data_IF_358555947644
#
_entry.id   IF_358555947644
#
_cell.length_a   1.000
_cell.length_b   1.000
_cell.length_c   1.000
_cell.angle_alpha   90.00
_cell.angle_beta   90.00
_cell.angle_gamma   90.00
#
_symmetry.space_group_name_H-M   'P 1'
#
loop_
_entity.id
_entity.type
_entity.pdbx_description
1 polymer ?
#
# COMPACT_ATOMS: atom_id res chain seq x y z
N UNK A 1 -39.10 -3.39 19.91
CA UNK A 1 -40.47 -4.33 19.45
C UNK A 1 -39.86 -5.81 19.00
N UNK A 2 -40.84 -6.74 19.18
CA UNK A 2 -40.35 -8.47 19.06
C UNK A 2 -39.68 -8.88 17.67
N UNK A 3 -40.42 -7.92 16.40
CA UNK A 3 -40.49 -7.97 15.03
C UNK A 3 -39.66 -6.88 14.27
N UNK A 4 -38.63 -6.05 15.41
CA UNK A 4 -37.23 -5.49 14.90
C UNK A 4 -36.21 -5.71 15.79
N UNK A 5 -35.18 -5.62 14.86
CA UNK A 5 -33.34 -6.05 15.02
C UNK A 5 -32.94 -4.49 14.56
N UNK A 6 -31.69 -4.12 15.85
CA UNK A 6 -30.25 -3.38 15.13
C UNK A 6 -30.05 -4.08 13.90
N UNK A 7 -30.32 -2.85 13.16
CA UNK A 7 -29.48 -3.33 11.53
C UNK A 7 -27.59 -2.93 11.54
N UNK A 8 -27.60 -1.53 12.39
CA UNK A 8 -26.27 -1.07 12.44
C UNK A 8 -25.81 -0.43 13.60
N UNK A 9 -24.77 0.05 14.39
CA UNK A 9 -24.29 0.21 15.51
C UNK A 9 -23.19 1.18 15.21
N UNK A 10 -23.39 2.05 16.00
CA UNK A 10 -22.20 2.71 16.34
C UNK A 10 -20.80 2.14 16.96
N UNK A 11 -19.56 1.92 16.34
CA UNK A 11 -18.54 1.45 16.60
C UNK A 11 -17.94 2.41 18.18
N UNK A 12 -18.17 3.77 18.65
CA UNK A 12 -17.77 4.46 19.33
C UNK A 12 -18.35 4.24 20.72
N UNK A 13 -19.71 4.36 20.38
CA UNK A 13 -20.66 4.50 21.34
C UNK A 13 -21.53 3.64 21.21
N UNK A 14 -21.72 2.63 20.90
CA UNK A 14 -22.78 1.26 21.09
C UNK A 14 -24.35 2.13 20.62
N UNK A 15 -24.28 3.26 19.97
CA UNK A 15 -25.84 3.32 19.94
C UNK A 15 -26.53 2.96 18.62
N UNK A 16 -27.38 3.20 18.24
CA UNK A 16 -28.42 2.72 17.03
C UNK A 16 -28.19 3.55 15.80
N UNK A 17 -27.68 2.65 15.17
CA UNK A 17 -27.13 3.50 13.37
C UNK A 17 -28.26 2.96 12.16
N UNK A 18 -29.61 1.89 12.61
CA UNK A 18 -30.59 1.56 12.12
C UNK A 18 -31.29 0.25 12.99
N UNK A 19 -32.15 0.34 12.06
CA UNK A 19 -33.28 -1.11 12.40
C UNK A 19 -33.81 -1.67 10.65
N UNK A 20 -34.06 -2.84 11.34
CA UNK A 20 -34.93 -4.16 10.34
C UNK A 20 -35.76 -4.63 10.82
N UNK A 21 -37.08 -4.85 10.54
CA UNK A 21 -37.88 -6.00 10.54
C UNK A 21 -37.13 -7.19 10.04
N UNK A 22 -38.11 -8.15 10.85
CA UNK A 22 -37.67 -9.60 10.70
C UNK A 22 -38.16 -10.46 9.65
N UNK A 23 -39.34 -9.96 8.91
CA UNK A 23 -39.66 -10.69 8.11
C UNK A 23 -40.48 -9.83 6.87
N UNK A 24 -40.23 -8.36 7.19
CA UNK A 24 -40.84 -7.61 5.96
C UNK A 24 -39.59 -6.90 5.61
N UNK A 25 -40.01 -5.93 4.06
CA UNK A 25 -38.79 -5.45 3.38
C UNK A 25 -38.65 -3.80 4.25
N UNK A 26 -38.65 -3.90 5.16
CA UNK A 26 -38.49 -2.51 6.09
C UNK A 26 -37.76 -2.23 6.78
N UNK A 27 -36.91 -1.68 6.43
CA UNK A 27 -35.47 -0.97 7.57
C UNK A 27 -35.23 1.01 7.44
N UNK A 28 -34.20 1.03 8.00
CA UNK A 28 -34.17 2.34 8.51
C UNK A 28 -32.71 2.37 8.70
N UNK A 29 -31.78 3.63 8.69
CA UNK A 29 -30.80 3.66 8.85
C UNK A 29 -30.64 5.44 9.99
N UNK A 30 -29.67 5.31 10.57
CA UNK A 30 -29.65 6.75 11.31
C UNK A 30 -28.40 8.01 10.33
N UNK A 31 -27.27 7.53 9.76
CA UNK A 31 -26.91 7.90 9.03
C UNK A 31 -27.48 8.71 7.63
N UNK A 32 -26.61 9.40 6.81
CA UNK A 32 -26.56 9.70 5.86
C UNK A 32 -26.14 9.08 4.17
N UNK A 33 -26.85 8.09 3.91
CA UNK A 33 -25.83 6.84 2.48
C UNK A 33 -25.77 8.30 1.38
N UNK A 34 -26.69 8.96 1.15
CA UNK A 34 -26.59 9.96 0.28
C UNK A 34 -25.47 10.78 0.41
N UNK A 35 -24.48 10.87 1.22
CA UNK A 35 -22.85 10.86 1.55
C UNK A 35 -23.22 12.55 0.87
N UNK A 36 -23.78 13.95 0.65
CA UNK A 36 -23.24 14.92 0.29
C UNK A 36 -22.79 15.97 1.27
N UNK A 37 -21.34 15.26 1.73
CA UNK A 37 -20.40 15.78 2.51
C UNK A 37 -19.51 14.79 3.23
N UNK A 38 -19.75 13.32 2.70
CA UNK A 38 -18.99 12.48 3.22
C UNK A 38 -18.68 11.45 2.23
N UNK A 39 -18.69 10.29 2.87
CA UNK A 39 -18.01 8.77 2.10
C UNK A 39 -19.27 7.90 1.13
N UNK A 40 -19.06 7.85 0.45
CA UNK A 40 -20.00 7.28 -0.74
C UNK A 40 -20.55 5.82 0.16
N UNK A 41 -19.77 5.26 0.87
CA UNK A 41 -19.38 3.46 1.51
C UNK A 41 -20.64 2.88 1.53
N UNK A 42 -21.80 3.63 1.68
CA UNK A 42 -23.28 3.08 2.17
C UNK A 42 -24.33 3.22 1.37
N UNK A 43 -23.70 3.53 -0.20
CA UNK A 43 -24.59 3.97 -1.52
C UNK A 43 -25.08 2.44 -1.85
N UNK A 44 -24.94 1.53 -1.40
CA UNK A 44 -25.30 0.00 -1.78
C UNK A 44 -27.05 -0.14 -1.18
N UNK A 45 -27.40 0.61 -0.03
CA UNK A 45 -28.57 0.92 0.79
C UNK A 45 -29.71 1.06 -0.18
N UNK A 46 -28.80 2.20 -1.55
CA UNK A 46 -30.62 2.52 -2.55
C UNK A 46 -30.51 1.77 -3.30
N UNK A 47 -29.47 0.71 -4.04
CA UNK A 47 -29.87 -0.34 -4.85
C UNK A 47 -30.66 -1.44 -4.23
N UNK A 48 -30.05 -1.32 -2.37
CA UNK A 48 -31.10 -2.57 -1.96
C UNK A 48 -32.92 -2.06 -2.41
N UNK A 49 -33.00 -0.89 -1.63
CA UNK A 49 -34.23 -0.72 -1.46
C UNK A 49 -35.05 -0.30 -2.75
N UNK A 50 -34.10 0.18 -3.82
CA UNK A 50 -34.98 -0.18 -5.23
C UNK A 50 -35.21 -1.96 -5.41
N UNK A 51 -33.86 -2.74 -5.38
CA UNK A 51 -34.50 -4.32 -5.25
C UNK A 51 -35.97 -4.94 -4.99
N UNK A 52 -36.19 -3.93 -3.67
CA UNK A 52 -36.87 -4.31 -2.85
C UNK A 52 -38.47 -4.23 -3.00
N UNK A 53 -38.06 -2.82 -4.08
CA UNK A 53 -39.40 -2.28 -4.94
C UNK A 53 -40.02 -3.06 -6.14
N UNK A 54 -38.71 -3.71 -6.74
CA UNK A 54 -39.04 -4.54 -7.91
C UNK A 54 -39.50 -5.85 -7.43
N UNK A 55 -39.00 -6.32 -6.08
CA UNK A 55 -39.74 -7.60 -5.78
C UNK A 55 -38.30 -8.16 -6.25
N UNK A 56 -37.21 -8.09 -6.38
CA UNK A 56 -36.10 -8.79 -6.18
C UNK A 56 -35.55 -9.35 -5.34
N UNK A 57 -34.92 -10.48 -5.01
CA UNK A 57 -34.82 -10.70 -3.64
C UNK A 57 -33.46 -10.02 -2.91
N UNK A 58 -33.49 -8.99 -1.65
CA UNK A 58 -31.96 -8.27 -1.23
C UNK A 58 -31.56 -9.00 -0.17
N UNK A 59 -30.86 -9.66 -0.09
CA UNK A 59 -30.31 -10.36 0.85
C UNK A 59 -29.68 -9.56 1.88
N UNK A 60 -30.05 -9.30 3.26
CA UNK A 60 -28.73 -9.11 4.03
C UNK A 60 -27.83 -9.80 3.83
N UNK A 61 -26.83 -9.90 3.10
CA UNK A 61 -25.55 -10.40 3.60
C UNK A 61 -24.40 -9.69 4.40
N UNK A 62 -24.61 -10.11 6.11
CA UNK A 62 -23.48 -9.64 6.15
C UNK A 62 -22.60 -10.01 6.17
N UNK A 63 -21.57 -9.28 5.11
CA UNK A 63 -20.06 -9.80 4.88
C UNK A 63 -19.62 -11.01 6.25
N UNK A 64 -19.81 -12.28 6.04
CA UNK A 64 -19.93 -12.72 6.99
C UNK A 64 -17.97 -13.02 7.64
N UNK A 65 -18.09 -11.95 8.73
CA UNK A 65 -16.61 -11.73 8.68
C UNK A 65 -15.19 -12.24 8.18
N UNK A 66 -15.55 -12.09 6.74
CA UNK A 66 -15.15 -13.29 5.33
C UNK A 66 -13.49 -14.25 6.36
N UNK A 67 -13.79 -14.95 6.68
CA UNK A 67 -13.10 -16.16 6.56
C UNK A 67 -11.40 -16.05 6.97
N UNK A 68 -11.16 -14.93 7.89
CA UNK A 68 -10.10 -14.44 8.30
C UNK A 68 -9.65 -15.32 9.55
N UNK A 69 -8.89 -16.72 9.42
CA UNK A 69 -8.69 -17.57 10.57
C UNK A 69 -7.61 -16.62 11.46
N UNK A 70 -7.81 -16.27 12.64
CA UNK A 70 -6.17 -15.50 13.00
C UNK A 70 -5.37 -16.76 13.30
N UNK A 71 -4.76 -16.21 12.81
CA UNK A 71 -3.25 -17.58 12.76
C UNK A 71 -2.71 -16.73 14.21
N UNK A 72 -2.26 -17.64 15.01
CA UNK A 72 -1.07 -17.32 15.68
C UNK A 72 0.23 -17.64 15.45
N UNK A 73 1.00 -16.70 15.86
CA UNK A 73 2.92 -16.68 15.51
C UNK A 73 3.16 -16.71 16.93
N UNK A 74 4.52 -17.53 17.02
CA UNK A 74 5.11 -17.40 18.11
C UNK A 74 6.41 -16.57 18.06
N UNK A 75 6.98 -16.60 16.97
CA UNK A 75 7.93 -15.68 16.17
C UNK A 75 8.35 -15.56 14.88
N UNK A 76 8.67 -13.83 15.13
CA UNK A 76 8.32 -13.32 13.94
C UNK A 76 9.74 -12.73 13.57
N UNK A 77 10.41 -12.85 11.90
CA UNK A 77 11.65 -12.07 11.66
C UNK A 77 11.12 -10.55 10.90
N UNK A 78 11.61 -9.93 11.61
CA UNK A 78 11.24 -8.53 11.06
C UNK A 78 12.65 -8.01 9.84
N UNK A 79 12.41 -7.33 9.16
CA UNK A 79 13.38 -7.13 7.98
C UNK A 79 13.89 -5.62 7.83
N UNK A 80 15.04 -5.24 8.38
CA UNK A 80 15.27 -3.09 8.60
C UNK A 80 15.47 -2.96 6.84
N UNK A 81 15.31 -1.76 7.48
CA UNK A 81 15.86 -0.80 5.94
C UNK A 81 17.28 -0.99 5.83
N UNK A 82 18.14 -1.26 6.54
CA UNK A 82 19.64 -0.68 7.16
C UNK A 82 20.18 0.39 6.56
N UNK A 83 21.24 0.77 5.89
CA UNK A 83 21.87 2.10 6.26
C UNK A 83 20.87 2.96 5.59
N UNK A 84 20.80 4.05 5.79
CA UNK A 84 19.80 5.42 5.71
C UNK A 84 20.56 5.94 3.95
N UNK A 85 19.68 6.30 3.23
CA UNK A 85 19.93 6.77 2.32
C UNK A 85 18.93 7.56 1.67
N UNK A 86 19.06 8.49 0.82
CA UNK A 86 18.18 9.46 0.05
C UNK A 86 17.25 8.70 -0.27
N UNK A 87 16.06 9.73 -0.19
CA UNK A 87 14.65 8.43 -0.55
C UNK A 87 14.30 7.12 0.03
N UNK A 88 15.61 6.72 0.99
CA UNK A 88 14.76 6.11 2.33
C UNK A 88 15.63 5.75 3.60
N UNK A 89 14.84 6.40 3.98
CA UNK A 89 15.32 7.28 5.41
C UNK A 89 14.93 7.08 6.94
N UNK A 90 14.44 7.73 7.62
CA UNK A 90 14.24 7.42 9.15
C UNK A 90 12.66 6.66 9.63
N UNK A 91 12.03 7.05 8.77
CA UNK A 91 10.57 6.13 8.66
C UNK A 91 10.84 5.12 8.76
N UNK A 92 11.81 4.12 7.99
CA UNK A 92 11.29 2.62 8.47
C UNK A 92 12.27 2.50 9.56
N UNK A 93 12.70 3.24 10.55
CA UNK A 93 12.73 2.98 12.00
C UNK A 93 12.17 3.11 12.66
N UNK A 94 10.82 4.20 12.41
CA UNK A 94 10.01 4.58 12.87
C UNK A 94 8.98 3.37 12.76
N UNK A 95 8.75 2.56 11.36
CA UNK A 95 7.60 1.98 11.24
C UNK A 95 8.27 0.37 11.58
N UNK A 96 9.52 0.23 11.74
CA UNK A 96 9.86 -1.32 12.15
C UNK A 96 9.72 -1.02 13.80
N UNK A 97 9.76 0.33 14.61
CA UNK A 97 9.91 0.28 16.12
C UNK A 97 8.30 0.24 16.37
N UNK A 98 7.37 0.63 15.43
CA UNK A 98 6.06 0.30 15.74
C UNK A 98 5.92 -1.42 15.84
N UNK A 99 5.96 -1.65 14.53
CA UNK A 99 5.70 -2.91 14.06
C UNK A 99 6.14 -3.82 15.52
N UNK A 100 7.95 -4.19 15.86
CA UNK A 100 8.48 -4.75 17.10
C UNK A 100 6.98 -4.45 18.39
N UNK A 101 6.87 -3.18 18.89
CA UNK A 101 5.69 -2.91 19.68
C UNK A 101 4.54 -3.45 19.42
N UNK A 102 3.81 -3.69 18.14
CA UNK A 102 2.28 -4.32 18.38
C UNK A 102 2.44 -5.58 18.09
N UNK A 103 3.54 -6.69 17.40
CA UNK A 103 4.03 -7.81 17.89
C UNK A 103 4.62 -8.13 19.56
N UNK A 104 5.19 -7.55 20.24
CA UNK A 104 5.17 -7.61 21.47
C UNK A 104 3.65 -7.61 22.41
N UNK A 105 2.98 -6.76 22.07
CA UNK A 105 1.78 -6.48 22.77
C UNK A 105 1.00 -7.70 22.52
N UNK A 106 1.10 -8.44 21.42
CA UNK A 106 0.23 -10.05 20.99
C UNK A 106 1.13 -10.68 21.68
N UNK A 107 2.23 -10.74 22.24
CA UNK A 107 3.12 -11.53 22.77
C UNK A 107 4.24 -12.66 21.96
N UNK A 108 4.37 -11.57 21.16
CA UNK A 108 4.91 -12.32 19.61
C UNK A 108 6.90 -12.51 20.31
N UNK A 109 7.55 -13.27 19.88
CA UNK A 109 9.13 -13.15 20.20
C UNK A 109 9.11 -12.91 18.55
N UNK A 110 10.15 -11.36 18.51
CA UNK A 110 10.81 -10.45 17.45
C UNK A 110 11.96 -10.31 17.17
N UNK A 111 12.41 -11.22 15.98
CA UNK A 111 13.40 -10.78 15.99
C UNK A 111 14.33 -9.93 14.91
N UNK A 112 14.77 -9.38 14.81
CA UNK A 112 15.17 -8.10 14.17
C UNK A 112 16.51 -8.60 13.01
N UNK A 113 17.00 -8.17 12.13
CA UNK A 113 17.64 -7.70 11.15
C UNK A 113 17.85 -6.47 10.54
N UNK A 114 18.82 -5.77 10.96
CA UNK A 114 19.51 -4.55 10.46
C UNK A 114 20.54 -4.08 10.68
N UNK A 115 21.43 -3.76 9.64
CA UNK A 115 23.18 -3.21 9.77
C UNK A 115 23.05 -1.95 10.63
N UNK A 116 22.09 -1.44 10.69
CA UNK A 116 21.90 0.23 10.75
C UNK A 116 22.00 0.23 12.39
N UNK A 117 23.28 -0.03 13.15
CA UNK A 117 23.48 0.81 14.59
C UNK A 117 22.97 1.66 15.09
N UNK A 118 22.21 2.96 14.35
CA UNK A 118 22.19 4.21 14.63
C UNK A 118 20.68 4.36 14.54
N UNK A 119 19.75 3.10 14.90
CA UNK A 119 18.34 3.43 14.64
C UNK A 119 17.72 2.78 16.23
N UNK A 120 16.85 3.19 16.05
CA UNK A 120 16.25 2.93 17.50
C UNK A 120 15.41 1.51 17.79
N UNK A 121 14.93 0.85 16.41
CA UNK A 121 14.48 -0.35 16.00
C UNK A 121 15.42 -1.36 16.55
N UNK A 122 17.07 -0.89 16.44
CA UNK A 122 18.31 -1.67 16.47
C UNK A 122 18.41 -2.13 18.14
N UNK A 123 17.39 -0.89 19.16
CA UNK A 123 17.85 -0.47 21.00
C UNK A 123 17.55 -1.99 21.72
N UNK A 124 18.10 -2.36 22.28
CA UNK A 124 17.56 -3.92 23.00
C UNK A 124 17.04 -3.11 24.35
N UNK A 125 17.21 -1.87 24.55
CA UNK A 125 16.58 -1.24 25.75
C UNK A 125 15.15 -1.82 26.11
N UNK A 126 14.88 -2.72 27.16
CA UNK A 126 13.61 -2.48 27.57
C UNK A 126 12.89 -1.19 28.38
N UNK A 127 12.35 0.04 27.86
CA UNK A 127 11.78 0.63 28.38
C UNK A 127 10.27 0.18 29.11
N UNK A 128 9.81 0.67 29.77
CA UNK A 128 8.39 0.71 30.41
C UNK A 128 7.47 1.06 29.11
N UNK A 129 7.48 1.61 28.43
CA UNK A 129 6.64 1.65 27.60
C UNK A 129 6.93 1.31 25.79
N UNK A 130 7.99 0.81 25.36
CA UNK A 130 8.24 0.74 24.18
C UNK A 130 8.97 -0.81 24.43
N UNK A 131 9.08 -2.08 24.25
CA UNK A 131 9.86 -3.39 24.41
C UNK A 131 10.84 -3.08 23.11
N UNK A 132 12.43 -3.38 22.88
CA UNK A 132 12.29 -3.72 21.43
C UNK A 132 12.81 -5.18 21.12
N UNK A 133 13.10 -5.86 20.03
CA UNK A 133 13.13 -7.14 19.43
C UNK A 133 14.11 -7.74 20.62
N UNK A 134 13.81 -9.04 20.65
CA UNK A 134 14.04 -10.45 21.19
C UNK A 134 15.53 -10.46 20.91
N UNK A 135 15.63 -10.64 19.60
CA UNK A 135 17.35 -10.68 19.15
C UNK A 135 17.01 -9.41 17.87
N UNK A 136 18.85 -9.23 17.65
CA UNK A 136 19.03 -8.13 16.69
C UNK A 136 20.18 -8.53 16.09
N UNK A 137 20.05 -8.73 14.73
CA UNK A 137 21.01 -8.82 13.69
C UNK A 137 21.68 -8.18 13.28
N UNK A 138 22.90 -7.60 13.37
CA UNK A 138 23.84 -6.12 12.86
C UNK A 138 23.64 -6.96 11.62
N UNK A 139 23.50 -7.62 10.64
CA UNK A 139 23.81 -7.91 9.52
C UNK A 139 23.58 -7.30 8.31
N UNK A 140 24.29 -7.96 6.76
CA UNK A 140 23.46 -7.20 5.67
C UNK A 140 22.21 -7.85 5.23
N UNK A 141 21.25 -6.53 4.51
CA UNK A 141 20.33 -7.55 4.30
C UNK A 141 20.77 -8.02 2.74
N UNK A 142 20.56 -8.97 2.66
CA UNK A 142 20.96 -9.76 1.81
C UNK A 142 19.98 -10.89 1.92
N UNK A 143 19.41 -12.00 0.59
CA UNK A 143 18.72 -12.95 0.86
C UNK A 143 19.35 -14.42 1.28
N UNK A 144 20.16 -14.54 0.67
CA UNK A 144 21.22 -15.74 1.41
C UNK A 144 21.49 -15.44 3.55
N UNK A 145 21.99 -14.23 3.89
CA UNK A 145 22.11 -14.15 5.10
C UNK A 145 20.63 -13.81 5.90
N UNK A 146 19.84 -13.22 5.24
CA UNK A 146 18.08 -13.73 5.40
C UNK A 146 17.56 -14.54 5.87
N UNK A 147 18.06 -15.91 4.93
CA UNK A 147 17.79 -17.39 5.00
C UNK A 147 18.79 -18.17 5.95
N UNK A 148 20.03 -17.78 6.37
CA UNK A 148 20.60 -17.91 7.23
C UNK A 148 20.00 -17.55 8.74
N UNK A 149 19.98 -16.65 8.92
CA UNK A 149 18.91 -16.14 10.36
C UNK A 149 17.61 -17.08 10.02
N UNK A 150 17.00 -17.12 8.89
CA UNK A 150 15.52 -18.23 9.21
C UNK A 150 16.11 -19.92 9.61
N UNK A 151 16.93 -20.07 9.13
CA UNK A 151 17.39 -21.28 9.37
C UNK A 151 17.82 -21.87 10.68
N UNK A 152 18.35 -20.91 11.36
CA UNK A 152 18.86 -20.88 12.87
C UNK A 152 17.70 -20.64 14.09
N UNK A 153 16.88 -19.43 13.63
CA UNK A 153 15.77 -18.69 14.29
C UNK A 153 14.68 -19.26 14.38
N UNK A 154 14.37 -20.44 13.09
CA UNK A 154 12.88 -21.00 12.74
C UNK A 154 11.53 -20.15 13.61
N UNK A 155 11.15 -19.03 12.57
CA UNK A 155 10.45 -18.21 12.43
C UNK A 155 8.99 -18.23 12.15
N UNK A 156 8.03 -18.42 12.54
CA UNK A 156 7.16 -18.81 11.97
C UNK A 156 6.57 -17.79 10.35
N UNK A 157 7.05 -16.56 10.46
CA UNK A 157 6.38 -15.45 9.75
C UNK A 157 7.40 -14.47 9.71
N UNK A 158 7.42 -13.90 8.39
CA UNK A 158 8.44 -12.65 7.84
C UNK A 158 7.74 -11.50 7.48
N UNK A 159 7.99 -10.36 8.12
CA UNK A 159 7.53 -9.01 7.87
C UNK A 159 8.60 -8.29 7.12
N UNK A 160 8.44 -7.87 5.63
CA UNK A 160 8.79 -7.14 4.76
C UNK A 160 8.89 -5.78 4.71
N UNK A 161 7.31 -5.07 5.27
CA UNK A 161 6.68 -4.15 4.53
C UNK A 161 7.48 -3.21 5.15
N UNK A 162 8.10 -2.86 6.19
CA UNK A 162 8.44 -1.88 7.04
C UNK A 162 10.12 -1.54 6.62
N UNK A 163 10.92 -1.73 5.97
CA UNK A 163 12.50 -1.72 5.31
C UNK A 163 12.27 -1.51 4.18
N UNK A 164 11.56 -0.80 3.73
CA UNK A 164 11.63 0.00 2.17
C UNK A 164 11.96 -0.75 1.21
N UNK A 165 12.64 -0.57 0.05
CA UNK A 165 12.61 -1.06 -1.29
C UNK A 165 13.75 -2.53 -0.57
N UNK A 166 14.66 -1.93 0.16
CA UNK A 166 15.74 -3.02 0.77
C UNK A 166 15.06 -4.49 0.90
N UNK A 167 14.12 -4.10 1.93
CA UNK A 167 13.10 -5.57 2.68
C UNK A 167 12.51 -6.07 1.89
N UNK A 168 11.82 -5.36 1.05
CA UNK A 168 10.83 -5.65 -0.32
C UNK A 168 11.38 -6.44 -1.27
N UNK A 169 13.05 -5.81 -1.95
CA UNK A 169 13.28 -7.03 -2.98
C UNK A 169 13.84 -8.23 -1.97
N UNK A 170 14.40 -8.25 -0.99
CA UNK A 170 14.64 -9.38 -0.16
C UNK A 170 13.29 -10.21 -0.34
N UNK A 171 12.30 -10.03 0.05
CA UNK A 171 11.20 -10.61 0.39
C UNK A 171 10.78 -11.46 -1.44
N UNK A 172 11.03 -10.45 -2.02
CA UNK A 172 10.34 -10.83 -3.55
C UNK A 172 11.05 -12.22 -4.13
N UNK A 173 12.75 -12.15 -3.71
CA UNK A 173 13.70 -12.49 -4.16
C UNK A 173 13.33 -14.23 -3.58
N UNK A 174 13.34 -14.06 -2.21
CA UNK A 174 12.84 -15.51 -1.54
C UNK A 174 11.57 -15.92 -1.57
N UNK A 175 10.52 -15.39 -2.06
CA UNK A 175 9.54 -15.57 -2.35
C UNK A 175 9.61 -16.50 -3.89
N UNK A 176 9.87 -15.57 -4.58
CA UNK A 176 10.35 -16.12 -6.00
C UNK A 176 11.00 -17.66 -5.90
N UNK A 177 12.20 -17.76 -5.18
CA UNK A 177 12.94 -18.82 -5.32
C UNK A 177 12.06 -19.96 -4.63
N UNK A 178 11.10 -20.01 -3.55
CA UNK A 178 10.55 -20.69 -3.15
C UNK A 178 11.26 -21.37 -1.45
N UNK A 179 12.25 -20.37 -0.88
CA UNK A 179 12.88 -20.72 0.36
C UNK A 179 12.09 -20.16 1.47
N UNK A 180 10.85 -19.73 1.14
CA UNK A 180 10.59 -18.98 2.37
C UNK A 180 9.40 -20.49 2.88
N UNK A 181 8.60 -20.64 1.90
CA UNK A 181 7.59 -21.59 1.96
C UNK A 181 8.69 -22.88 1.99
N UNK A 182 9.59 -23.38 1.31
CA UNK A 182 10.62 -24.68 1.39
C UNK A 182 10.59 -24.68 3.32
N UNK A 183 11.27 -23.22 3.99
CA UNK A 183 11.43 -23.37 5.29
C UNK A 183 9.93 -23.22 5.95
N UNK A 184 8.66 -23.27 5.52
CA UNK A 184 7.55 -22.99 6.31
C UNK A 184 7.56 -21.92 6.70
N UNK A 185 7.96 -20.67 6.26
CA UNK A 185 7.71 -19.17 7.03
C UNK A 185 6.47 -18.73 6.08
N UNK A 186 5.84 -18.20 6.90
CA UNK A 186 5.15 -17.21 6.35
C UNK A 186 5.10 -15.87 6.49
N UNK A 187 4.83 -15.17 4.98
CA UNK A 187 4.72 -13.71 4.82
C UNK A 187 3.77 -13.12 5.61
N UNK A 188 3.83 -11.89 6.35
CA UNK A 188 2.78 -11.40 7.41
C UNK A 188 2.72 -9.96 6.89
N UNK A 189 1.08 -10.19 6.52
CA UNK A 189 0.60 -8.64 6.23
C UNK A 189 0.33 -8.93 4.20
N UNK A 190 0.50 -7.69 3.69
CA UNK A 190 0.35 -7.84 1.98
C UNK A 190 1.40 -8.94 1.39
N UNK A 191 0.86 -9.09 1.11
CA UNK A 191 1.44 -10.63 0.03
C UNK A 191 2.39 -10.73 -0.88
N UNK A 192 3.57 -11.33 -1.19
CA UNK A 192 4.26 -10.99 -1.70
C UNK A 192 3.57 -10.85 -3.21
N UNK A 193 2.67 -11.43 -4.21
CA UNK A 193 2.32 -11.73 -5.59
C UNK A 193 1.31 -9.97 -5.41
N UNK A 194 1.15 -9.63 -4.11
CA UNK A 194 0.37 -8.25 -4.47
C UNK A 194 1.39 -6.94 -4.14
N UNK A 195 2.52 -7.48 -3.40
CA UNK A 195 3.49 -6.34 -3.74
C UNK A 195 4.27 -6.03 -5.47
N UNK A 196 4.42 -7.32 -5.71
CA UNK A 196 5.01 -7.43 -7.21
C UNK A 196 4.30 -6.35 -7.92
N UNK A 197 2.58 -7.02 -7.89
CA UNK A 197 1.41 -6.32 -8.88
C UNK A 197 1.00 -4.51 -8.74
N UNK A 198 2.43 -4.06 -7.62
CA UNK A 198 2.23 -2.42 -7.38
C UNK A 198 3.34 -1.97 -8.01
N UNK A 199 5.03 -3.13 -7.53
CA UNK A 199 5.75 -2.63 -8.17
C UNK A 199 6.52 -2.68 -9.51
N UNK A 200 5.38 -4.02 -10.01
CA UNK A 200 5.56 -3.59 -11.55
C UNK A 200 4.67 -3.33 -12.31
N UNK A 201 4.57 -1.96 -13.43
CA UNK A 201 4.10 -0.84 -13.67
C UNK A 201 3.12 -1.48 -15.03
N UNK A 202 3.58 -2.26 -15.66
CA UNK A 202 2.71 -3.34 -16.81
C UNK A 202 1.65 -3.95 -15.31
N UNK A 203 1.85 -5.06 -14.94
CA UNK A 203 1.09 -5.71 -13.70
C UNK A 203 -0.17 -4.73 -13.21
N UNK A 204 0.81 -3.35 -12.60
CA UNK A 204 -0.21 -2.53 -12.48
C UNK A 204 -1.40 -2.05 -13.21
N UNK A 205 -0.71 -1.40 -14.37
CA UNK A 205 -2.03 -1.30 -15.74
C UNK A 205 -3.19 -2.25 -15.51
N UNK A 206 -3.03 -3.24 -15.74
CA UNK A 206 -3.57 -4.49 -16.12
C UNK A 206 -4.28 -4.55 -15.08
N UNK A 207 -3.86 -4.30 -13.64
CA UNK A 207 -4.75 -4.64 -12.60
C UNK A 207 -6.07 -3.50 -12.43
N UNK A 208 -5.75 -2.38 -12.68
CA UNK A 208 -6.18 -1.06 -12.82
C UNK A 208 -7.51 -0.99 -14.39
N UNK A 209 -6.45 -1.56 -14.91
CA UNK A 209 -7.74 -2.04 -16.20
C UNK A 209 -9.02 -2.81 -16.02
N UNK A 210 -8.84 -4.14 -14.93
CA UNK A 210 -9.47 -4.91 -14.42
C UNK A 210 -10.81 -4.49 -14.31
N UNK A 211 -10.63 -3.25 -13.47
CA UNK A 211 -11.69 -2.26 -12.66
C UNK A 211 -12.63 -1.39 -13.56
N UNK A 212 -12.12 -1.26 -14.33
CA UNK A 212 -12.21 0.45 -15.58
C UNK A 212 -11.29 1.52 -14.91
N UNK A 213 -10.13 1.51 -14.14
CA UNK A 213 -9.57 2.94 -13.97
C UNK A 213 -8.54 3.54 -14.64
N UNK A 214 -8.95 4.85 -14.51
CA UNK A 214 -8.27 5.59 -15.04
C UNK A 214 -6.94 6.16 -15.36
N UNK A 215 -5.79 5.53 -16.43
CA UNK A 215 -4.06 5.91 -15.78
C UNK A 215 -3.79 6.76 -16.98
N UNK A 216 -2.57 7.61 -17.05
CA UNK A 216 -1.65 8.09 -17.77
C UNK A 216 -1.13 6.94 -18.96
N UNK A 217 -1.45 7.86 -20.30
CA UNK A 217 -0.62 6.56 -21.03
C UNK A 217 0.75 6.26 -20.99
N UNK A 218 1.32 4.58 -20.91
CA UNK A 218 2.24 4.39 -19.97
C UNK A 218 3.29 3.16 -20.80
N UNK A 219 3.94 2.82 -21.49
CA UNK A 219 4.74 2.57 -22.06
C UNK A 219 6.46 1.71 -21.74
N UNK A 220 6.42 0.27 -21.39
CA UNK A 220 8.09 0.01 -20.66
C UNK A 220 8.79 -0.13 -22.13
N UNK A 221 10.07 0.18 -21.43
CA UNK A 221 10.72 0.10 -22.54
C UNK A 221 12.20 -0.75 -22.03
N UNK A 222 12.79 -1.25 -23.23
CA UNK A 222 14.16 -2.23 -22.81
C UNK A 222 15.32 -1.71 -23.30
N UNK A 223 14.97 -0.79 -24.47
CA UNK A 223 16.09 -0.16 -24.98
C UNK A 223 15.85 1.30 -25.42
N UNK A 224 16.48 2.17 -26.01
CA UNK A 224 16.05 3.67 -25.97
C UNK A 224 15.63 3.33 -28.04
N UNK A 225 15.74 2.06 -28.92
CA UNK A 225 14.65 2.91 -29.87
C UNK A 225 13.10 2.40 -29.59
N UNK A 226 12.63 1.09 -28.64
CA UNK A 226 11.43 1.01 -27.93
C UNK A 226 11.17 1.94 -27.30
N UNK A 227 12.11 2.86 -26.43
CA UNK A 227 11.75 4.14 -25.87
C UNK A 227 11.11 5.10 -27.03
N UNK A 228 11.38 5.58 -27.85
CA UNK A 228 11.45 6.34 -28.79
C UNK A 228 10.03 5.58 -29.76
N UNK A 229 9.84 4.76 -29.63
CA UNK A 229 8.66 4.23 -29.96
C UNK A 229 7.41 4.49 -29.28
N UNK A 230 7.70 3.97 -27.94
CA UNK A 230 6.92 4.40 -26.90
C UNK A 230 6.76 6.03 -27.16
N UNK A 231 7.27 6.73 -27.05
CA UNK A 231 7.12 8.11 -26.86
C UNK A 231 6.54 8.88 -28.40
N UNK A 232 6.60 8.26 -29.65
CA UNK A 232 5.84 8.34 -30.83
C UNK A 232 4.49 8.08 -30.48
N UNK A 233 3.91 6.97 -29.79
CA UNK A 233 2.58 6.55 -29.67
C UNK A 233 1.98 7.68 -28.48
N UNK A 234 2.59 8.19 -27.61
CA UNK A 234 2.12 9.11 -26.18
C UNK A 234 1.91 10.38 -27.08
N UNK A 235 3.24 10.98 -27.92
CA UNK A 235 3.41 12.58 -27.89
C UNK A 235 4.50 12.81 -27.08
N UNK A 236 5.61 14.02 -27.46
CA UNK A 236 6.12 14.37 -26.67
C UNK A 236 5.38 15.62 -26.27
N UNK A 237 5.85 16.51 -24.92
CA UNK A 237 6.85 16.09 -24.21
C UNK A 237 6.52 14.65 -23.26
N UNK A 238 7.31 13.69 -23.00
CA UNK A 238 7.15 12.61 -22.68
C UNK A 238 8.10 12.60 -20.88
N UNK A 239 7.75 11.72 -19.73
CA UNK A 239 8.41 11.72 -18.56
C UNK A 239 8.90 10.04 -18.74
N UNK A 240 9.92 10.20 -18.34
CA UNK A 240 10.90 9.06 -18.45
C UNK A 240 11.41 8.71 -17.11
N UNK A 241 10.95 7.56 -16.62
CA UNK A 241 11.26 6.72 -14.93
C UNK A 241 12.24 5.09 -15.66
N UNK A 242 12.89 4.91 -14.43
CA UNK A 242 13.67 3.81 -14.37
C UNK A 242 12.61 3.05 -13.63
N UNK A 243 12.31 1.33 -13.70
CA UNK A 243 11.44 0.79 -12.85
C UNK A 243 12.64 0.39 -11.78
N UNK A 244 11.81 -0.05 -10.72
CA UNK A 244 12.24 -0.35 -9.50
C UNK A 244 13.64 0.30 -8.56
N UNK A 245 12.84 1.33 -8.64
CA UNK A 245 13.68 2.61 -8.01
C UNK A 245 12.34 3.44 -7.34
N UNK A 246 13.18 4.20 -6.32
CA UNK A 246 12.76 4.76 -5.22
C UNK A 246 12.95 6.48 -5.35
N UNK A 247 12.54 7.33 -4.87
CA UNK A 247 12.74 8.64 -5.04
C UNK A 247 13.53 9.47 -6.25
N UNK A 248 13.09 9.14 -7.42
CA UNK A 248 13.03 9.42 -8.83
C UNK A 248 14.16 9.36 -9.15
N UNK A 249 14.81 8.37 -8.73
CA UNK A 249 16.31 7.91 -9.28
C UNK A 249 15.88 7.66 -11.01
N UNK A 250 17.11 8.47 -11.73
CA UNK A 250 17.41 8.58 -12.99
C UNK A 250 16.11 8.08 -13.75
N UNK A 251 15.06 9.16 -13.29
CA UNK A 251 13.68 9.99 -13.93
C UNK A 251 14.20 11.43 -14.79
N UNK A 252 13.44 11.47 -15.50
CA UNK A 252 13.59 13.00 -15.49
C UNK A 252 12.44 13.60 -17.33
N UNK A 253 12.16 14.58 -17.71
CA UNK A 253 11.25 14.93 -18.82
C UNK A 253 12.28 15.28 -19.85
N UNK A 254 11.70 15.11 -20.99
CA UNK A 254 12.13 14.58 -22.15
C UNK A 254 11.61 15.40 -23.21
N UNK A 255 11.50 16.60 -24.02
CA UNK A 255 10.89 17.27 -24.52
C UNK A 255 10.95 16.93 -26.29
N UNK A 256 11.68 16.20 -26.94
CA UNK A 256 12.10 15.64 -27.99
C UNK A 256 13.06 14.26 -27.83
N UNK A 257 13.03 14.00 -29.21
CA UNK A 257 13.97 12.29 -29.12
C UNK A 257 15.11 12.52 -28.50
N UNK A 258 15.83 13.74 -28.83
CA UNK A 258 17.11 13.75 -28.48
C UNK A 258 17.54 14.10 -26.92
N UNK A 259 16.41 14.69 -26.48
CA UNK A 259 16.16 14.99 -24.82
C UNK A 259 16.15 13.41 -24.03
N UNK A 260 15.29 12.38 -24.42
CA UNK A 260 14.81 11.01 -24.28
C UNK A 260 15.86 10.26 -24.89
N UNK A 261 16.56 10.17 -25.98
CA UNK A 261 17.72 8.89 -25.60
C UNK A 261 19.18 9.56 -24.68
N UNK A 262 19.00 10.47 -24.55
CA UNK A 262 19.82 11.06 -23.60
C UNK A 262 19.58 10.59 -21.73
N UNK A 263 18.19 10.33 -21.87
CA UNK A 263 17.97 10.27 -20.35
C UNK A 263 17.85 8.97 -19.99
N UNK A 264 17.49 8.06 -21.43
CA UNK A 264 17.03 6.39 -21.37
C UNK A 264 18.83 5.53 -20.99
N UNK A 265 19.61 6.32 -21.86
CA UNK A 265 21.02 5.87 -21.71
C UNK A 265 21.44 5.82 -20.43
N UNK A 266 21.27 7.26 -19.99
CA UNK A 266 21.26 7.12 -17.94
C UNK A 266 20.40 6.45 -17.58
N UNK A 267 19.49 6.19 -17.57
CA UNK A 267 18.66 5.26 -16.71
C UNK A 267 18.76 3.82 -16.92
N UNK A 268 19.21 3.67 -18.30
CA UNK A 268 19.91 1.92 -18.40
C UNK A 268 21.13 1.13 -17.53
N UNK A 269 21.75 2.43 -17.46
CA UNK A 269 22.53 2.60 -16.36
C UNK A 269 22.55 1.82 -15.13
N UNK A 270 21.50 2.24 -14.43
CA UNK A 270 21.08 2.01 -13.43
C UNK A 270 19.73 0.53 -13.63
N UNK A 271 18.86 0.50 -14.85
CA UNK A 271 17.82 -0.37 -14.39
C UNK A 271 17.69 -1.01 -16.37
N UNK A 272 17.19 -1.93 -15.85
CA UNK A 272 17.25 -3.05 -17.62
C UNK A 272 15.91 -2.80 -18.00
N UNK A 273 15.01 -1.91 -17.55
CA UNK A 273 13.62 -0.89 -17.87
C UNK A 273 13.84 0.16 -17.67
N UNK A 274 12.96 0.68 -18.32
CA UNK A 274 12.45 2.03 -18.11
C UNK A 274 10.70 2.60 -18.86
N UNK A 275 10.30 3.60 -18.29
CA UNK A 275 9.19 3.69 -18.54
C UNK A 275 8.94 5.02 -18.88
N UNK A 276 8.15 5.10 -19.97
CA UNK A 276 7.88 6.70 -20.94
C UNK A 276 5.92 7.33 -20.44
N UNK A 277 5.96 7.76 -20.26
CA UNK A 277 4.28 8.04 -19.19
C UNK A 277 4.23 9.75 -20.11
N UNK A 278 2.97 9.67 -20.56
CA UNK A 278 2.36 10.83 -20.66
C UNK A 278 2.59 12.12 -19.94
N UNK A 279 3.34 13.24 -20.48
CA UNK A 279 3.39 14.11 -19.35
C UNK A 279 2.38 15.19 -18.50
N UNK A 280 1.90 14.62 -17.99
CA UNK A 280 0.96 15.51 -16.86
C UNK A 280 1.79 16.80 -15.96
N UNK A 281 2.77 17.06 -16.26
CA UNK A 281 3.06 18.50 -15.58
C UNK A 281 2.53 19.38 -15.10
N UNK A 282 2.19 20.18 -13.76
CA UNK A 282 1.68 21.07 -13.43
C UNK A 282 -0.23 20.75 -12.87
N UNK A 283 -0.47 19.26 -12.92
CA UNK A 283 -1.74 18.44 -12.09
C UNK A 283 -0.96 18.40 -11.01
N UNK A 284 -1.91 18.84 -10.57
CA UNK A 284 -2.49 18.87 -8.63
C UNK A 284 -2.03 16.95 -8.54
N UNK A 285 -0.58 17.36 -7.30
CA UNK A 285 -0.65 15.51 -7.00
C UNK A 285 -1.21 15.67 -5.55
N UNK A 286 -1.90 14.34 -5.27
CA UNK A 286 -2.64 13.98 -4.14
C UNK A 286 -2.15 12.69 -3.67
N UNK A 287 -2.15 12.18 -2.68
CA UNK A 287 -1.78 11.31 -1.96
C UNK A 287 -2.68 10.66 -0.91
N UNK A 288 -3.18 9.10 -0.74
CA UNK A 288 -3.85 8.86 0.33
C UNK A 288 -2.97 7.55 0.98
N UNK A 289 -3.30 7.60 2.50
CA UNK A 289 -3.11 6.68 3.21
C UNK A 289 -4.01 5.49 3.67
N UNK A 290 -3.89 4.60 3.05
CA UNK A 290 -5.11 3.39 2.88
C UNK A 290 -4.67 2.42 4.15
N UNK A 291 -5.91 2.03 4.62
CA UNK A 291 -5.63 0.48 5.54
C UNK A 291 -6.77 0.19 5.37
N UNK A 292 -6.49 -1.32 4.79
CA UNK A 292 -7.06 -2.23 4.50
C UNK A 292 -6.79 -3.67 5.73
N UNK A 293 -7.94 -3.87 6.39
CA UNK A 293 -7.79 -5.58 6.79
C UNK A 293 -8.10 -6.48 6.59
N UNK A 294 -8.53 -7.83 6.94
CA UNK A 294 -8.73 -8.65 6.60
C UNK A 294 -10.09 -9.42 6.39
N UNK A 295 -10.83 -8.47 7.18
CA UNK A 295 -12.49 -8.47 7.06
C UNK A 295 -12.92 -7.46 6.03
N UNK A 296 -12.22 -6.93 5.32
CA UNK A 296 -12.92 -6.35 4.36
C UNK A 296 -12.96 -4.88 4.06
N UNK A 297 -12.41 -4.78 5.91
CA UNK A 297 -12.77 -2.94 5.98
C UNK A 297 -11.65 -2.07 5.81
N UNK A 298 -12.31 -1.25 4.78
CA UNK A 298 -10.83 -0.29 4.22
C UNK A 298 -11.33 0.99 4.58
N UNK A 299 -10.50 2.34 4.84
CA UNK A 299 -10.30 3.36 5.06
C UNK A 299 -9.23 4.15 5.17
N UNK A 300 -9.34 5.47 4.85
CA UNK A 300 -8.46 6.32 4.02
C UNK A 300 -8.19 7.10 5.58
N UNK A 301 -6.91 6.66 5.92
CA UNK A 301 -6.69 7.33 7.28
C UNK A 301 -5.93 8.75 7.36
N UNK A 302 -5.52 9.02 6.08
CA UNK A 302 -4.94 10.52 5.81
C UNK A 302 -4.87 10.59 4.32
N UNK A 303 -5.33 12.17 3.93
CA UNK A 303 -5.00 12.53 2.58
C UNK A 303 -4.22 13.87 2.37
N UNK A 304 -3.44 13.46 1.58
CA UNK A 304 -2.49 14.75 1.61
C UNK A 304 -2.18 15.52 0.29
N UNK A 305 -2.07 17.13 -0.08
CA UNK A 305 -1.88 17.79 -1.26
C UNK A 305 -0.62 18.05 -1.14
N UNK A 306 -0.25 17.85 -2.32
CA UNK A 306 1.18 18.54 -2.90
C UNK A 306 1.49 20.16 -3.07
N UNK A 307 1.48 21.00 -2.90
CA UNK A 307 1.75 22.22 -3.21
C UNK A 307 2.37 22.21 -4.38
N UNK A 308 3.90 21.72 -4.37
CA UNK A 308 4.83 21.93 -5.63
C UNK A 308 3.64 20.67 -6.76
N UNK A 309 3.10 20.89 -8.01
CA UNK A 309 2.71 20.57 -8.58
C UNK A 309 2.86 18.98 -8.99
N UNK A 310 2.60 18.26 -9.81
CA UNK A 310 2.84 16.83 -10.76
C UNK A 310 4.19 17.36 -11.35
N UNK A 311 5.68 16.74 -10.94
CA UNK A 311 6.78 17.11 -11.50
C UNK A 311 7.46 17.22 -10.60
N UNK A 312 7.19 17.62 -9.42
CA UNK A 312 8.18 17.63 -8.30
C UNK A 312 7.91 16.78 -7.51
N UNK A 313 8.99 15.35 -7.48
CA UNK A 313 8.90 14.36 -6.61
C UNK A 313 8.52 14.34 -4.90
N UNK A 314 7.49 13.92 -5.09
CA UNK A 314 6.32 14.02 -2.99
C UNK A 314 7.43 14.14 -2.32
N UNK A 315 8.32 13.67 -1.97
CA UNK A 315 9.51 13.40 -1.07
C UNK A 315 10.16 15.41 -1.49
N UNK A 316 10.39 15.69 -2.19
CA UNK A 316 10.85 16.99 -2.66
C UNK A 316 9.81 17.68 -2.74
N UNK A 317 9.05 17.67 -2.63
CA UNK A 317 7.58 18.91 -2.55
C UNK A 317 7.35 19.57 -1.14
N UNK A 318 6.62 20.14 -1.33
CA UNK A 318 6.02 20.76 -0.04
C UNK A 318 4.54 20.13 0.20
N UNK A 319 4.19 19.80 1.13
CA UNK A 319 2.95 19.27 1.49
C UNK A 319 2.28 19.45 2.32
N UNK A 320 0.60 19.27 2.33
CA UNK A 320 -0.46 19.89 3.20
C UNK A 320 -0.95 19.30 3.34
N UNK A 321 -1.86 18.57 5.26
CA UNK A 321 -2.65 17.49 5.28
C UNK A 321 -3.66 18.38 6.16
N UNK A 322 -5.19 17.99 6.04
CA UNK A 322 -5.33 17.53 4.54
C UNK A 322 -5.56 18.31 3.45
N UNK A 323 -5.66 17.81 1.98
CA UNK A 323 -5.96 18.74 1.27
C UNK A 323 -7.02 19.54 1.71
N UNK A 324 -6.41 20.88 0.46
CA UNK A 324 -7.29 22.41 0.88
C UNK A 324 -7.95 22.36 -0.39
N UNK A 325 -7.78 22.37 -1.70
CA UNK A 325 -8.05 22.75 -2.44
C UNK A 325 -9.20 21.54 -3.51
N UNK A 326 -9.22 21.27 -2.95
CA UNK A 326 -10.43 19.91 -3.20
C UNK A 326 -11.99 20.39 -3.43
N UNK A 327 -12.61 20.40 -3.97
CA UNK A 327 -14.00 20.09 -3.78
C UNK A 327 -14.41 18.85 -2.98
N UNK A 328 -15.94 18.78 -2.33
CA UNK A 328 -16.90 17.85 -1.90
C UNK A 328 -16.36 16.52 -2.98
N UNK A 329 -16.45 16.94 -4.39
CA UNK A 329 -17.19 15.97 -5.56
C UNK A 329 -15.26 15.16 -5.65
N UNK A 330 -14.53 16.16 -5.91
CA UNK A 330 -13.31 15.82 -6.11
C UNK A 330 -12.19 14.95 -5.42
N UNK A 331 -12.58 14.90 -3.73
CA UNK A 331 -12.52 14.36 -2.89
C UNK A 331 -13.22 13.34 -2.30
N UNK A 332 -14.00 12.85 -2.80
CA UNK A 332 -14.84 11.73 -2.34
C UNK A 332 -14.68 10.85 -3.64
N UNK A 333 -14.35 11.35 -5.01
CA UNK A 333 -14.10 10.48 -6.07
C UNK A 333 -13.21 10.17 -5.72
N UNK A 334 -12.15 10.47 -5.40
CA UNK A 334 -10.51 9.98 -5.01
C UNK A 334 -10.60 9.19 -3.83
N UNK A 335 -10.87 9.12 -3.35
CA UNK A 335 -11.13 8.76 -1.99
C UNK A 335 -11.90 7.15 -2.29
N UNK A 336 -12.89 7.06 -3.41
CA UNK A 336 -13.42 5.77 -3.22
C UNK A 336 -12.77 4.77 -3.73
#
# INVERSE_FOLDING_TARGET
PPMWKPLFLNANDDSNEGIIHTSKPFFSVQFHPEASGGPFDTAFLFEKFVGHVRGVPQPIVLQDALRYKQRTYKKVLLVGSGGLSIGQAGEFDYSGSQCIKALKEEGIEVVLINPNIATVQTSQEKADYSQGADRVYFLPIRPPVVMDIVHKEKPDGIIVSMGGQTALNVGVELWKSGQLQAAGVEVLGTQIPVIEATEDREIFSEKLKEIDETIALSYSATNADEAVEAANKIGFPVLVRAAFALGGLGSGFAADEKELRELAAKAFASSSQILIDQDLRGWKELEYEVVRDAADNCITVCNMENFDPLGVHTGDSIVVAPSQTLTNREYFMLRK
#
